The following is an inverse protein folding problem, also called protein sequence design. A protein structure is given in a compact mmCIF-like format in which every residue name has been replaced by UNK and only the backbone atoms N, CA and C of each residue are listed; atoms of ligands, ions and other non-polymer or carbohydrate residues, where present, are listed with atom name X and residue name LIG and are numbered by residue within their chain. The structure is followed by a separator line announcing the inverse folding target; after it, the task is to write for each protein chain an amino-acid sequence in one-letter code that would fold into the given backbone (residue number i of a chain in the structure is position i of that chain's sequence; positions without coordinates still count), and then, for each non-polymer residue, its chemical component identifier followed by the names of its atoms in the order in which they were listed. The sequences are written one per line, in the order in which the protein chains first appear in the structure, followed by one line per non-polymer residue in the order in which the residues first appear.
data_IF_780239134157
#
_entry.id   IF_780239134157
#
_cell.length_a   1.000
_cell.length_b   1.000
_cell.length_c   1.000
_cell.angle_alpha   90.00
_cell.angle_beta   90.00
_cell.angle_gamma   90.00
#
_symmetry.space_group_name_H-M   'P 1'
#
loop_
_entity.id
_entity.type
_entity.pdbx_description
1 polymer ?
#
# COMPACT_ATOMS: atom_id res chain seq x y z
N UNK A 1 21.10 -3.65 -12.67
CA UNK A 1 19.83 -3.16 -13.25
C UNK A 1 18.91 -2.79 -12.60
N UNK A 2 18.62 -3.21 -10.81
CA UNK A 2 17.16 -2.70 -10.69
C UNK A 2 18.00 -1.33 -9.11
N UNK A 3 19.56 -1.81 -8.96
CA UNK A 3 20.08 -0.70 -8.09
C UNK A 3 20.27 0.72 -9.17
N UNK A 4 20.30 0.71 -10.11
CA UNK A 4 20.03 2.12 -11.17
C UNK A 4 18.74 2.41 -10.44
N UNK A 5 17.67 1.85 -10.97
CA UNK A 5 16.41 2.18 -10.65
C UNK A 5 15.97 2.53 -9.63
N UNK A 6 16.38 1.86 -8.44
CA UNK A 6 16.39 2.40 -7.21
C UNK A 6 17.10 3.67 -6.69
N UNK A 7 18.17 3.80 -7.43
CA UNK A 7 18.99 5.37 -7.29
C UNK A 7 18.02 6.36 -8.14
N UNK A 8 17.82 6.11 -9.29
CA UNK A 8 16.56 6.84 -10.21
C UNK A 8 15.51 7.26 -9.43
N UNK A 9 14.93 6.35 -8.65
CA UNK A 9 13.78 6.60 -7.91
C UNK A 9 14.07 7.50 -6.65
N UNK A 10 14.87 7.32 -6.10
CA UNK A 10 16.07 8.54 -5.06
C UNK A 10 16.09 9.64 -5.59
N UNK A 11 16.87 9.94 -7.04
CA UNK A 11 17.34 11.24 -7.64
C UNK A 11 16.03 11.92 -7.64
N UNK A 12 14.51 11.25 -7.90
CA UNK A 12 13.27 11.87 -8.68
C UNK A 12 12.55 12.34 -7.37
N UNK A 13 12.89 11.47 -6.10
CA UNK A 13 11.83 12.28 -5.02
C UNK A 13 12.80 13.10 -4.25
N UNK A 14 14.28 13.66 -4.51
CA UNK A 14 14.69 14.91 -4.39
C UNK A 14 14.20 16.15 -4.88
N UNK A 15 13.69 15.97 -6.18
CA UNK A 15 13.10 16.93 -7.48
C UNK A 15 11.89 16.97 -7.09
N UNK A 16 10.95 16.29 -6.56
CA UNK A 16 9.88 16.31 -6.05
C UNK A 16 9.36 16.61 -4.75
N UNK A 17 8.15 17.60 -4.83
CA UNK A 17 7.43 18.04 -3.78
C UNK A 17 6.63 17.00 -2.96
N UNK A 18 7.08 17.52 -1.83
CA UNK A 18 6.89 16.77 -0.99
C UNK A 18 5.44 15.94 -0.32
N UNK A 19 4.64 16.79 -0.81
CA UNK A 19 2.87 16.18 -0.78
C UNK A 19 2.77 15.55 -2.17
N UNK A 20 3.68 15.73 -3.32
CA UNK A 20 3.60 14.86 -4.71
C UNK A 20 4.52 13.55 -4.82
N UNK A 21 5.31 13.64 -3.52
CA UNK A 21 6.29 12.45 -3.64
C UNK A 21 5.31 11.04 -2.89
N UNK A 22 4.65 11.86 -1.53
CA UNK A 22 3.35 11.18 -0.79
C UNK A 22 2.54 10.43 -1.75
N UNK A 23 2.00 11.73 -2.54
CA UNK A 23 0.61 11.10 -3.17
C UNK A 23 0.74 10.26 -4.61
N UNK A 24 1.77 10.34 -4.80
CA UNK A 24 2.85 9.43 -6.05
C UNK A 24 3.01 7.87 -5.27
N UNK A 25 2.92 7.77 -4.42
CA UNK A 25 3.66 6.58 -3.24
C UNK A 25 5.42 6.22 -3.35
N UNK A 26 5.98 7.43 -3.95
CA UNK A 26 7.29 6.98 -4.25
C UNK A 26 8.54 6.64 -3.43
N UNK A 27 8.10 7.02 -2.23
CA UNK A 27 8.77 6.12 -0.99
C UNK A 27 8.65 4.95 -1.08
N UNK A 28 7.36 4.57 -1.01
CA UNK A 28 6.83 2.69 -1.17
C UNK A 28 7.19 2.03 -2.19
N UNK A 29 6.83 2.68 -3.03
CA UNK A 29 7.72 1.89 -4.29
C UNK A 29 9.30 1.71 -4.18
N UNK A 30 10.14 3.02 -3.67
CA UNK A 30 11.37 2.53 -3.34
C UNK A 30 11.85 1.47 -1.92
N UNK A 31 10.76 1.53 -1.55
CA UNK A 31 10.55 0.58 -0.55
C UNK A 31 10.44 -1.32 -0.77
N UNK A 32 9.59 -1.15 -1.96
CA UNK A 32 9.23 -2.11 -2.54
C UNK A 32 10.16 -2.82 -3.42
N UNK A 33 11.10 -2.25 -4.18
CA UNK A 33 12.76 -2.31 -4.90
C UNK A 33 13.50 -2.90 -4.03
N UNK A 34 13.82 -2.17 -3.48
CA UNK A 34 14.88 -2.36 -2.17
C UNK A 34 14.45 -4.07 -1.41
N UNK A 35 13.85 -4.04 -1.11
CA UNK A 35 12.92 -5.18 -0.45
C UNK A 35 12.90 -6.59 -1.56
N UNK A 36 12.68 -6.41 -2.62
CA UNK A 36 12.44 -7.40 -3.51
C UNK A 36 14.33 -7.37 -4.34
N UNK A 37 15.19 -6.32 -3.89
CA UNK A 37 16.80 -6.59 -4.34
C UNK A 37 17.02 -7.41 -3.11
N UNK A 38 16.96 -7.20 -1.84
CA UNK A 38 17.63 -7.36 -0.82
C UNK A 38 16.77 -9.22 -0.25
N UNK A 39 16.29 -9.30 -0.79
CA UNK A 39 15.22 -10.84 -0.98
C UNK A 39 15.89 -11.64 -2.20
N UNK A 40 16.98 -11.07 -2.60
CA UNK A 40 17.33 -12.23 -3.83
C UNK A 40 16.14 -12.17 -4.96
N UNK A 41 14.58 -11.96 -4.73
CA UNK A 41 13.69 -11.82 -5.93
C UNK A 41 13.76 -11.52 -6.99
N UNK A 42 14.81 -10.83 -7.19
CA UNK A 42 15.25 -9.93 -8.80
C UNK A 42 15.81 -10.53 -9.28
N UNK A 43 17.06 -11.12 -8.77
CA UNK A 43 18.25 -11.82 -9.47
C UNK A 43 18.64 -13.26 -9.57
N UNK A 44 17.49 -13.88 -9.37
CA UNK A 44 17.54 -15.28 -9.47
C UNK A 44 16.59 -15.56 -10.45
N UNK A 45 16.22 -15.28 -11.94
CA UNK A 45 15.90 -15.82 -12.95
C UNK A 45 14.47 -16.63 -12.37
N UNK A 46 13.49 -16.26 -11.69
CA UNK A 46 11.88 -16.75 -11.07
C UNK A 46 11.34 -15.36 -10.71
N UNK A 47 11.54 -13.58 -10.92
CA UNK A 47 10.60 -12.89 -11.27
C UNK A 47 10.19 -13.17 -13.08
N UNK A 48 8.81 -13.58 -12.63
CA UNK A 48 7.98 -14.07 -14.09
C UNK A 48 7.89 -12.70 -14.52
N UNK A 49 8.24 -12.68 -15.73
CA UNK A 49 9.18 -11.56 -16.69
C UNK A 49 7.87 -10.70 -16.79
N UNK A 50 6.86 -11.01 -16.32
CA UNK A 50 5.25 -10.02 -16.48
C UNK A 50 5.27 -8.76 -15.33
N UNK A 51 6.20 -9.03 -13.96
CA UNK A 51 6.96 -8.44 -13.03
C UNK A 51 7.84 -7.56 -12.78
N UNK A 52 8.85 -7.88 -14.13
CA UNK A 52 9.42 -6.44 -14.47
C UNK A 52 9.00 -5.74 -15.63
N UNK A 53 8.12 -6.24 -16.40
CA UNK A 53 7.47 -5.47 -17.03
C UNK A 53 6.68 -4.56 -16.67
N UNK A 54 5.96 -4.88 -15.19
CA UNK A 54 4.71 -4.23 -14.38
C UNK A 54 6.13 -3.00 -13.84
N UNK A 55 7.21 -2.99 -12.91
CA UNK A 55 7.71 -2.08 -12.38
C UNK A 55 8.58 -1.62 -13.88
N UNK A 56 8.63 -1.69 -14.68
CA UNK A 56 9.09 -0.89 -15.97
C UNK A 56 8.30 0.19 -16.37
N UNK A 57 6.63 -0.57 -16.19
CA UNK A 57 5.76 0.07 -17.29
C UNK A 57 5.37 1.59 -15.99
N UNK A 58 5.15 0.69 -15.15
CA UNK A 58 5.09 1.66 -13.66
C UNK A 58 5.80 3.01 -13.36
N UNK A 59 7.27 2.63 -13.89
CA UNK A 59 8.75 3.89 -13.57
C UNK A 59 8.62 4.81 -14.60
N UNK A 60 7.86 4.13 -16.07
CA UNK A 60 8.11 5.18 -17.31
C UNK A 60 6.56 5.83 -17.18
N UNK A 61 5.65 5.55 -16.63
CA UNK A 61 4.47 6.08 -16.06
C UNK A 61 4.71 7.59 -15.39
N UNK A 62 5.36 6.72 -14.13
CA UNK A 62 5.72 7.77 -13.42
C UNK A 62 6.62 8.96 -13.73
N UNK A 63 7.92 8.44 -14.85
CA UNK A 63 8.17 9.66 -15.10
C UNK A 63 8.17 10.35 -16.32
N UNK A 64 6.84 10.13 -17.11
CA UNK A 64 6.18 10.79 -17.93
C UNK A 64 4.99 11.97 -17.14
N UNK A 65 4.25 11.06 -15.88
CA UNK A 65 3.78 12.05 -15.45
C UNK A 65 4.57 13.33 -14.51
N UNK A 66 5.84 13.27 -14.21
CA UNK A 66 6.73 14.37 -13.87
C UNK A 66 7.27 15.10 -14.61
N UNK A 67 7.63 14.59 -16.28
CA UNK A 67 8.22 15.23 -17.14
C UNK A 67 7.25 16.37 -17.93
N UNK A 68 6.32 15.70 -17.99
CA UNK A 68 4.74 16.68 -18.76
C UNK A 68 3.97 17.11 -17.45
N UNK A 69 4.96 17.25 -16.37
CA UNK A 69 3.80 17.74 -15.15
C UNK A 69 2.28 17.75 -14.85
N UNK A 70 1.89 16.57 -15.93
CA UNK A 70 0.52 16.27 -16.16
C UNK A 70 0.11 15.66 -14.43
N UNK A 71 -0.28 15.89 -13.71
CA UNK A 71 -1.14 15.85 -12.45
C UNK A 71 -2.04 15.45 -12.49
N UNK A 72 -3.39 15.44 -13.56
CA UNK A 72 -4.53 15.94 -13.55
C UNK A 72 -5.12 14.35 -13.05
N UNK A 73 -6.68 14.36 -12.98
CA UNK A 73 -6.81 13.64 -11.98
C UNK A 73 -7.09 12.45 -12.88
N UNK A 74 -7.54 12.20 -14.02
CA UNK A 74 -7.11 11.27 -15.04
C UNK A 74 -5.60 10.48 -14.74
N UNK A 75 -4.42 11.21 -15.13
CA UNK A 75 -3.42 11.03 -15.49
C UNK A 75 -3.01 10.04 -13.97
N UNK A 76 -3.07 10.59 -13.03
CA UNK A 76 -3.43 10.45 -11.22
C UNK A 76 -4.15 8.94 -11.30
N UNK A 77 -4.89 9.05 -11.78
CA UNK A 77 -5.89 7.68 -11.64
C UNK A 77 -5.29 6.69 -12.19
N UNK A 78 -5.12 6.62 -13.75
CA UNK A 78 -4.25 5.64 -14.27
C UNK A 78 -2.98 4.84 -13.69
N UNK A 79 -2.05 6.10 -13.13
CA UNK A 79 -1.16 5.65 -12.79
C UNK A 79 -1.49 4.60 -11.00
N UNK A 80 -2.31 5.52 -10.20
CA UNK A 80 -2.53 4.81 -9.27
C UNK A 80 -3.05 3.09 -9.77
N UNK A 81 -3.73 2.96 -10.38
CA UNK A 81 -4.16 1.62 -11.16
C UNK A 81 -3.05 0.96 -11.40
N UNK A 82 -2.16 0.81 -12.22
CA UNK A 82 -1.35 0.20 -12.55
C UNK A 82 -0.20 -0.15 -11.44
N UNK A 83 -0.05 1.12 -10.25
CA UNK A 83 0.65 0.54 -9.05
C UNK A 83 0.17 -0.10 -8.15
N UNK A 84 -1.53 -0.16 -7.92
CA UNK A 84 -2.56 -1.04 -7.42
C UNK A 84 -2.26 -2.78 -7.93
N UNK A 85 -2.19 -2.34 -9.17
CA UNK A 85 -2.07 -3.73 -10.33
C UNK A 85 -0.59 -4.65 -9.76
N UNK A 86 0.63 -3.30 -9.74
CA UNK A 86 1.70 -4.49 -9.30
C UNK A 86 1.75 -4.86 -7.19
N UNK A 87 1.27 -3.77 -6.84
CA UNK A 87 1.09 -4.29 -5.60
C UNK A 87 0.27 -5.56 -5.17
N UNK A 88 -0.73 -5.85 -6.43
CA UNK A 88 -1.99 -7.23 -6.10
C UNK A 88 -0.78 -7.96 -6.52
N UNK A 89 -0.10 -8.02 -7.55
CA UNK A 89 0.95 -9.11 -8.35
C UNK A 89 2.00 -9.10 -7.28
N UNK A 90 2.70 -8.41 -6.89
CA UNK A 90 3.92 -8.82 -5.33
C UNK A 90 3.14 -9.43 -4.52
N UNK A 91 1.73 -9.31 -3.97
CA UNK A 91 1.44 -9.86 -2.78
C UNK A 91 1.04 -11.46 -2.96
N UNK A 92 0.66 -11.91 -4.38
CA UNK A 92 0.20 -12.78 -4.88
C UNK A 92 1.53 -13.70 -4.85
N UNK A 93 2.55 -13.28 -5.23
CA UNK A 93 4.00 -14.07 -5.15
C UNK A 93 4.85 -14.11 -4.20
N UNK A 94 4.53 -13.08 -3.64
CA UNK A 94 5.39 -13.41 -2.63
C UNK A 94 5.11 -13.04 -0.83
N UNK A 95 3.54 -12.96 -1.55
CA UNK A 95 2.85 -12.26 0.17
C UNK A 95 3.62 -10.60 1.10
N UNK A 96 4.27 -10.17 0.00
CA UNK A 96 4.76 -9.36 0.64
C UNK A 96 3.18 -7.47 0.26
N UNK A 97 3.39 -7.16 1.55
CA UNK A 97 2.74 -6.38 1.69
C UNK A 97 3.21 -4.74 2.18
N UNK A 98 2.81 -3.42 2.15
CA UNK A 98 3.08 -2.63 2.78
C UNK A 98 2.84 -1.97 3.63
N UNK A 99 3.69 -1.47 4.32
CA UNK A 99 3.52 -1.66 6.23
C UNK A 99 2.42 -0.06 6.05
N UNK A 100 1.59 -0.59 7.09
CA UNK A 100 0.06 -0.07 7.55
C UNK A 100 -1.11 -0.88 6.69
N UNK A 101 -0.60 -1.60 5.67
CA UNK A 101 -1.54 -2.05 4.96
C UNK A 101 -2.38 -2.97 5.59
N UNK A 102 -2.08 -3.91 6.44
CA UNK A 102 -2.63 -5.26 7.17
C UNK A 102 -3.26 -4.50 8.12
N UNK A 103 -2.40 -3.31 9.29
CA UNK A 103 -3.26 -2.69 10.24
C UNK A 103 -4.53 -1.97 10.16
N UNK A 104 -4.11 -1.33 8.51
CA UNK A 104 -5.93 -0.38 8.15
C UNK A 104 -7.13 -1.36 7.81
N UNK A 105 -6.40 -2.78 7.24
CA UNK A 105 -7.53 -3.20 6.53
C UNK A 105 -8.60 -4.05 7.57
N UNK A 106 -7.70 -4.09 9.03
CA UNK A 106 -8.27 -4.80 10.05
C UNK A 106 -9.00 -3.07 11.04
N UNK A 107 -8.37 -2.61 10.69
CA UNK A 107 -9.53 -1.16 11.60
C UNK A 107 -10.69 -0.83 10.81
N UNK A 108 -10.23 -1.05 9.24
CA UNK A 108 -11.86 -0.62 8.02
C UNK A 108 -12.74 -1.97 8.87
N UNK A 109 -12.28 -2.80 8.80
CA UNK A 109 -13.05 -4.12 9.03
C UNK A 109 -13.88 -4.08 10.19
N UNK A 110 -13.04 -4.02 11.07
CA UNK A 110 -13.34 -3.59 12.92
C UNK A 110 -14.22 -2.36 12.52
N UNK A 111 -14.45 -1.25 11.91
CA UNK A 111 -15.14 -0.09 11.89
C UNK A 111 -16.88 -0.78 11.22
N UNK A 112 -16.65 -1.61 10.36
CA UNK A 112 -17.99 -2.28 9.85
C UNK A 112 -18.81 -2.97 10.64
N UNK A 113 -18.12 -3.76 11.49
CA UNK A 113 -18.34 -4.66 12.36
C UNK A 113 -18.47 -3.79 13.66
N UNK A 114 -18.41 -2.95 14.20
CA UNK A 114 -18.86 -2.47 15.41
C UNK A 114 -19.80 -1.27 14.89
N UNK A 115 -20.06 -0.85 13.49
CA UNK A 115 -20.99 -0.43 12.65
C UNK A 115 -22.52 -1.29 12.89
N UNK A 116 -22.07 -2.50 12.84
CA UNK A 116 -23.02 -3.42 12.36
C UNK A 116 -23.77 -3.50 14.20
N UNK A 117 -22.87 -3.94 15.37
CA UNK A 117 -22.83 -4.23 16.41
C UNK A 117 -24.06 -2.77 17.02
N UNK A 118 -23.52 -1.56 16.54
CA UNK A 118 -23.97 -0.32 16.97
C UNK A 118 -25.42 0.15 16.35
N UNK A 119 -25.37 -0.55 15.20
CA UNK A 119 -26.91 -0.66 14.45
C UNK A 119 -27.96 -1.51 15.28
N UNK A 120 -27.47 -2.56 15.59
CA UNK A 120 -27.90 -3.20 16.62
C UNK A 120 -28.26 -3.13 17.95
N UNK A 121 -27.65 -2.06 18.39
CA UNK A 121 -28.01 -2.03 19.84
C UNK A 121 -28.24 -0.55 19.70
N UNK A 122 -28.86 0.20 18.44
CA UNK A 122 -29.49 1.46 18.19
C UNK A 122 -31.25 1.24 18.43
N UNK A 123 -31.41 -0.13 18.13
CA UNK A 123 -32.54 -0.93 17.82
C UNK A 123 -33.74 -0.47 19.46
N UNK A 124 -32.47 -0.74 20.45
CA UNK A 124 -32.52 -0.44 21.70
C UNK A 124 -32.70 0.44 22.07
N UNK A 125 -32.78 1.98 21.06
CA UNK A 125 -33.37 3.55 21.34
C UNK A 125 -33.18 3.97 21.96
N UNK A 126 -31.32 4.06 22.00
CA UNK A 126 -30.22 4.81 22.40
C UNK A 126 -29.46 5.00 21.35
N UNK A 127 -29.51 6.47 20.72
CA UNK A 127 -28.83 7.42 19.16
C UNK A 127 -26.84 6.80 19.93
N UNK A 128 -26.43 6.94 20.97
CA UNK A 128 -25.30 6.85 21.28
C UNK A 128 -24.45 5.47 21.29
N UNK A 129 -25.30 4.56 20.92
CA UNK A 129 -25.16 2.81 20.67
C UNK A 129 -24.09 2.66 19.61
N UNK A 130 -24.64 3.69 18.86
CA UNK A 130 -24.06 3.29 17.32
C UNK A 130 -22.42 4.09 17.98
N UNK A 131 -22.34 5.53 17.88
CA UNK A 131 -20.71 5.56 18.29
C UNK A 131 -19.84 4.92 19.60
N UNK A 132 -20.51 4.11 20.52
CA UNK A 132 -20.19 3.20 21.24
C UNK A 132 -19.61 1.53 19.90
N UNK A 133 -20.56 1.22 19.30
CA UNK A 133 -20.44 0.41 18.59
C UNK A 133 -19.24 0.64 17.39
N UNK A 134 -18.97 1.93 16.67
CA UNK A 134 -18.57 2.35 16.00
C UNK A 134 -16.57 2.07 16.63
N UNK A 135 -16.71 2.92 18.03
CA UNK A 135 -16.02 3.24 18.66
C UNK A 135 -14.96 1.66 19.06
N UNK A 136 -15.75 0.69 20.06
CA UNK A 136 -15.52 -0.39 20.03
C UNK A 136 -14.19 -1.08 19.03
N UNK A 137 -15.52 -1.44 17.82
CA UNK A 137 -15.19 -1.90 16.32
C UNK A 137 -13.91 -1.35 16.07
N UNK A 138 -13.22 0.09 16.08
CA UNK A 138 -12.32 0.91 16.07
C UNK A 138 -11.30 0.32 16.79
N UNK A 139 -11.29 -0.03 18.12
CA UNK A 139 -10.07 -0.39 18.61
C UNK A 139 -9.74 -1.40 18.96
N UNK A 140 -11.15 -2.34 18.55
CA UNK A 140 -10.67 -4.23 18.28
C UNK A 140 -9.80 -4.23 17.14
N UNK A 141 -10.49 -3.68 15.75
CA UNK A 141 -10.35 -3.56 14.88
C UNK A 141 -8.18 -3.48 14.83
N UNK A 142 -7.76 -2.26 15.03
CA UNK A 142 -6.79 -1.68 15.06
C UNK A 142 -5.73 -2.65 16.08
N UNK A 143 -5.85 -3.31 17.08
CA UNK A 143 -5.20 -4.05 17.77
C UNK A 143 -5.12 -5.70 17.63
N UNK A 144 -6.07 -6.13 16.65
CA UNK A 144 -6.12 -7.32 16.00
C UNK A 144 -4.98 -6.77 14.71
N UNK A 145 -5.14 -5.37 14.21
CA UNK A 145 -4.70 -5.20 12.94
C UNK A 145 -2.81 -4.85 13.46
N UNK A 146 -2.57 -4.41 14.32
CA UNK A 146 -1.31 -4.13 14.92
C UNK A 146 -0.43 -5.45 15.18
N UNK A 147 -1.60 -6.58 15.54
CA UNK A 147 -0.73 -7.95 16.10
C UNK A 147 -0.49 -8.81 14.69
N UNK A 148 -1.24 -8.48 13.62
CA UNK A 148 -0.86 -9.13 12.28
C UNK A 148 -0.18 -8.51 11.49
N UNK A 149 0.00 -7.17 11.79
CA UNK A 149 1.26 -6.40 11.07
C UNK A 149 2.64 -6.83 11.61
N UNK A 150 2.54 -7.13 13.04
CA UNK A 150 4.12 -7.07 13.60
C UNK A 150 4.23 -8.81 13.33
N UNK A 151 3.33 -9.61 13.19
CA UNK A 151 3.21 -11.32 12.60
C UNK A 151 3.98 -10.98 11.50
N UNK A 152 3.10 -10.12 10.52
CA UNK A 152 3.65 -9.87 9.11
C UNK A 152 5.32 -9.58 8.82
N UNK A 153 5.41 -8.01 10.11
CA UNK A 153 6.88 -7.65 9.46
C UNK A 153 7.81 -8.55 10.28
N UNK A 154 8.13 -9.58 11.04
CA UNK A 154 8.64 -10.52 11.69
C UNK A 154 8.91 -11.70 10.69
N UNK A 155 7.76 -11.88 9.80
CA UNK A 155 8.16 -12.68 9.03
C UNK A 155 8.41 -12.12 7.61
N UNK A 156 9.43 -11.53 7.77
CA UNK A 156 9.89 -10.34 6.69
C UNK A 156 9.06 -10.59 5.41
N UNK A 157 7.32 -9.97 5.39
CA UNK A 157 6.47 -10.16 4.93
C UNK A 157 5.70 -8.48 4.60
N UNK A 158 6.22 -7.45 4.97
CA UNK A 158 6.26 -6.18 5.40
C UNK A 158 7.08 -5.02 4.12
N UNK A 159 6.93 -3.94 3.77
CA UNK A 159 7.87 -3.30 3.15
C UNK A 159 7.61 -1.74 3.36
#
# INVERSE_FOLDING_TARGET
MFEDKIQQLRNHRRNIDAKLCKKLGIEQFENLLSTLSDQGLIDNGEVSKGLQMMIEGLYRELRTLHQEHDFNKKAMKSYKKSYAALLARVRELYALEPSGSIQSRYTALGMVFGSSIGSLLLAFGNATMMSLGISLGLVFGAGIGSQKEKEAKEAGKVF
#
